data_IF_295677560967
#
_entry.id   IF_295677560967
#
_cell.length_a   1.000
_cell.length_b   1.000
_cell.length_c   1.000
_cell.angle_alpha   90.00
_cell.angle_beta   90.00
_cell.angle_gamma   90.00
#
_symmetry.space_group_name_H-M   'P 1'
#
loop_
_entity.id
_entity.type
_entity.pdbx_description
1 polymer ?
#
# COMPACT_ATOMS: atom_id res chain seq x y z
N UNK A 1 -16.66 36.37 -16.75
CA UNK A 1 -16.70 36.07 -15.95
C UNK A 1 -15.31 34.73 -15.52
N UNK A 2 -14.26 35.26 -15.10
CA UNK A 2 -13.38 34.26 -14.54
C UNK A 2 -13.65 33.73 -13.62
N UNK A 3 -13.53 32.11 -13.56
CA UNK A 3 -13.76 31.44 -12.18
C UNK A 3 -12.33 31.34 -11.49
N UNK A 4 -12.32 31.76 -10.09
CA UNK A 4 -11.11 31.39 -9.02
C UNK A 4 -10.41 30.50 -9.03
N UNK A 5 -9.16 30.82 -9.04
CA UNK A 5 -8.09 30.03 -8.68
C UNK A 5 -8.37 29.28 -7.57
N UNK A 6 -8.07 28.45 -7.12
CA UNK A 6 -8.11 27.68 -5.35
C UNK A 6 -6.27 27.38 -5.40
N UNK A 7 -5.30 27.82 -5.20
CA UNK A 7 -4.35 26.91 -4.74
C UNK A 7 -4.27 26.45 -3.11
N UNK A 8 -4.13 25.10 -2.85
CA UNK A 8 -4.07 24.99 -1.66
C UNK A 8 -2.54 24.19 -1.33
N UNK A 9 -1.99 24.93 -0.64
CA UNK A 9 -0.69 24.77 0.59
C UNK A 9 -0.55 23.65 1.32
N UNK A 10 0.58 22.84 1.72
CA UNK A 10 0.63 21.96 1.94
C UNK A 10 1.04 22.61 3.74
N UNK A 11 0.48 22.18 4.84
CA UNK A 11 0.58 22.79 6.29
C UNK A 11 0.27 21.24 6.73
N UNK A 12 1.24 20.58 7.35
CA UNK A 12 1.89 20.25 8.46
C UNK A 12 1.17 20.37 9.94
N UNK A 13 0.69 19.19 10.52
CA UNK A 13 0.50 19.32 12.12
C UNK A 13 0.18 18.35 12.57
N UNK A 14 1.67 18.16 13.89
CA UNK A 14 1.06 17.56 15.08
C UNK A 14 0.65 17.40 15.76
N UNK A 15 0.04 16.17 16.19
CA UNK A 15 -0.86 15.95 17.18
C UNK A 15 -0.35 14.51 18.20
N UNK A 16 -0.43 15.30 19.41
CA UNK A 16 -0.26 14.26 20.39
C UNK A 16 -1.49 13.63 21.07
N UNK A 17 -1.23 12.30 21.61
CA UNK A 17 -1.80 12.04 23.04
C UNK A 17 -3.09 10.95 23.02
N UNK A 18 -3.02 9.72 23.02
CA UNK A 18 -3.85 8.75 24.16
C UNK A 18 -3.65 7.78 23.80
N UNK A 19 -3.06 6.79 25.08
CA UNK A 19 -2.88 5.70 24.61
C UNK A 19 -3.75 4.19 25.61
N UNK A 20 -4.63 3.60 24.82
CA UNK A 20 -5.31 2.17 25.00
C UNK A 20 -4.38 1.02 24.25
N UNK A 21 -4.32 -0.32 25.13
CA UNK A 21 -3.69 -1.21 25.65
C UNK A 21 -4.39 -2.85 24.72
N UNK A 22 -3.62 -2.71 23.22
CA UNK A 22 -3.98 -3.91 22.64
C UNK A 22 -3.41 -4.50 21.44
N UNK A 23 -2.12 -3.86 21.63
CA UNK A 23 -1.57 -4.51 20.65
C UNK A 23 0.20 -4.23 20.47
N UNK A 24 0.61 -5.32 20.30
CA UNK A 24 2.32 -4.81 20.40
C UNK A 24 2.89 -3.78 19.36
N UNK A 25 2.51 -2.34 19.90
CA UNK A 25 2.75 -1.31 19.52
C UNK A 25 3.90 -1.10 19.88
N UNK A 26 5.27 -1.42 19.60
CA UNK A 26 6.41 -1.18 20.09
C UNK A 26 6.70 0.56 19.76
N UNK A 27 7.27 1.34 20.63
CA UNK A 27 7.61 2.47 20.35
C UNK A 27 8.02 2.85 19.19
N UNK A 28 8.05 3.94 18.78
CA UNK A 28 8.00 4.55 17.43
C UNK A 28 9.57 3.61 16.78
N UNK A 29 9.02 2.87 15.64
CA UNK A 29 9.85 2.41 14.83
C UNK A 29 9.37 0.91 14.16
N UNK A 30 8.39 0.64 14.85
CA UNK A 30 7.95 -1.00 14.19
C UNK A 30 7.47 -1.09 13.11
N UNK A 31 7.52 0.22 12.12
CA UNK A 31 7.31 0.51 10.53
C UNK A 31 7.47 -0.46 9.41
N UNK A 32 9.10 -1.01 9.50
CA UNK A 32 9.59 -1.56 8.96
C UNK A 32 9.17 -3.57 8.65
N UNK A 33 8.56 -4.30 9.62
CA UNK A 33 8.64 -5.51 9.51
C UNK A 33 6.90 -6.11 9.75
N UNK A 34 5.98 -5.39 10.13
CA UNK A 34 4.35 -5.48 10.57
C UNK A 34 4.07 -5.89 9.25
N UNK A 35 4.24 -5.52 8.10
CA UNK A 35 3.72 -5.62 7.27
C UNK A 35 4.10 -7.24 5.94
N UNK A 36 5.31 -7.78 6.60
CA UNK A 36 5.66 -8.95 6.49
C UNK A 36 5.22 -10.10 6.99
N UNK A 37 4.87 -9.91 8.38
CA UNK A 37 3.89 -10.89 9.10
C UNK A 37 2.53 -10.99 9.23
N UNK A 38 2.03 -10.35 8.57
CA UNK A 38 0.44 -9.79 8.24
C UNK A 38 0.17 -11.39 7.99
N UNK A 39 0.53 -12.21 7.52
CA UNK A 39 0.11 -13.76 6.81
C UNK A 39 0.87 -14.66 8.13
N UNK A 40 1.38 -14.58 9.03
CA UNK A 40 1.71 -15.72 10.04
C UNK A 40 0.91 -15.66 11.08
N UNK A 41 0.43 -16.81 11.27
CA UNK A 41 -0.28 -17.71 12.40
C UNK A 41 -0.36 -17.12 13.25
N UNK A 42 -1.49 -17.19 14.25
CA UNK A 42 -1.09 -16.79 16.03
C UNK A 42 -0.33 -17.24 16.66
N UNK A 43 -0.50 -19.22 16.33
CA UNK A 43 -0.16 -19.89 16.83
C UNK A 43 1.35 -20.04 16.47
N UNK A 44 2.33 -19.71 15.40
CA UNK A 44 3.56 -19.12 15.06
C UNK A 44 4.28 -18.07 15.38
N UNK A 45 3.15 -17.06 15.69
CA UNK A 45 3.74 -15.77 16.63
C UNK A 45 3.60 -16.09 17.90
N UNK A 46 2.96 -16.90 18.65
CA UNK A 46 3.16 -17.12 20.32
C UNK A 46 4.24 -17.77 20.49
N UNK A 47 5.06 -18.65 19.50
CA UNK A 47 6.16 -19.44 19.36
C UNK A 47 7.48 -18.49 19.06
N UNK A 48 7.09 -17.18 18.40
CA UNK A 48 8.20 -16.38 18.00
C UNK A 48 8.64 -15.32 19.14
N UNK A 49 9.80 -14.98 18.95
CA UNK A 49 10.58 -14.15 19.78
C UNK A 49 11.19 -13.07 18.80
N UNK A 50 10.78 -11.68 18.89
CA UNK A 50 11.18 -10.72 18.20
C UNK A 50 12.50 -9.91 19.18
N UNK A 51 13.67 -10.14 19.39
CA UNK A 51 14.43 -9.19 20.16
C UNK A 51 15.02 -7.70 19.94
N UNK A 52 15.02 -7.72 18.43
CA UNK A 52 15.20 -6.85 18.27
C UNK A 52 13.79 -5.18 17.54
N UNK A 53 12.33 -5.92 18.26
CA UNK A 53 11.68 -5.65 17.93
C UNK A 53 11.27 -3.81 18.05
N UNK A 54 11.70 -3.75 19.53
CA UNK A 54 11.93 -2.37 20.22
C UNK A 54 13.01 -1.64 19.91
N UNK A 55 14.00 -1.96 19.64
CA UNK A 55 15.26 -1.33 18.87
C UNK A 55 15.23 -0.97 17.15
N UNK A 56 15.68 0.51 17.70
CA UNK A 56 16.43 1.16 16.59
C UNK A 56 17.54 0.68 15.77
N UNK A 57 17.34 1.04 14.19
CA UNK A 57 18.49 0.38 13.24
C UNK A 57 19.83 0.54 14.21
N UNK A 58 19.65 1.80 14.18
CA UNK A 58 21.33 2.16 14.53
C UNK A 58 21.72 2.12 15.65
N UNK A 59 21.17 1.91 16.63
CA UNK A 59 20.83 1.13 18.15
C UNK A 59 21.43 -0.18 18.08
N UNK A 60 20.52 -0.85 17.24
CA UNK A 60 21.19 -2.31 16.86
C UNK A 60 22.72 -2.46 15.96
N UNK A 61 23.26 -1.67 15.33
CA UNK A 61 24.24 -1.23 15.13
C UNK A 61 25.31 -0.76 15.68
N UNK A 62 24.94 -0.15 16.83
CA UNK A 62 25.55 -0.12 18.19
C UNK A 62 25.91 -1.27 18.91
N UNK A 63 25.22 -1.68 19.36
CA UNK A 63 25.12 -3.18 20.22
C UNK A 63 26.25 -4.10 19.28
N UNK A 64 26.26 -4.07 18.16
CA UNK A 64 26.95 -5.20 17.04
C UNK A 64 28.29 -4.24 17.19
N UNK A 65 28.49 -3.33 17.36
CA UNK A 65 30.13 -2.50 17.23
C UNK A 65 30.77 -2.80 18.23
N UNK A 66 29.93 -3.13 19.84
CA UNK A 66 30.40 -3.37 21.08
C UNK A 66 30.98 -4.88 21.36
N UNK A 67 30.05 -5.48 20.64
CA UNK A 67 30.17 -7.27 20.75
C UNK A 67 31.60 -7.38 19.46
N UNK A 68 31.35 -6.56 18.89
CA UNK A 68 32.91 -6.83 17.92
C UNK A 68 32.66 -7.47 16.83
N UNK A 69 31.23 -7.27 16.55
CA UNK A 69 30.40 -7.94 15.38
C UNK A 69 30.70 -7.03 14.26
N UNK A 70 31.96 -6.69 13.87
CA UNK A 70 31.97 -5.43 12.63
C UNK A 70 31.90 -6.04 11.34
N UNK A 71 32.08 -7.63 11.37
CA UNK A 71 31.37 -8.14 9.97
C UNK A 71 29.91 -7.82 9.37
N UNK A 72 29.27 -7.69 10.36
CA UNK A 72 27.71 -7.62 10.28
C UNK A 72 27.13 -6.00 10.01
N UNK A 73 28.04 -5.03 10.21
CA UNK A 73 28.11 -3.96 10.04
C UNK A 73 28.57 -3.72 8.10
N UNK A 74 29.49 -4.19 8.11
CA UNK A 74 29.79 -3.81 6.54
C UNK A 74 29.06 -4.76 5.71
N UNK A 75 27.83 -5.40 6.13
CA UNK A 75 27.60 -6.35 5.23
C UNK A 75 25.80 -5.27 4.80
N UNK A 76 26.09 -4.72 3.50
CA UNK A 76 24.75 -4.37 2.94
C UNK A 76 23.78 -5.06 3.16
N UNK A 77 22.44 -4.56 3.47
CA UNK A 77 21.27 -4.65 3.40
C UNK A 77 20.59 -5.40 2.29
N UNK A 78 20.16 -6.54 2.56
CA UNK A 78 19.34 -7.36 1.68
C UNK A 78 17.82 -6.56 0.89
N UNK A 79 18.11 -6.05 -0.23
CA UNK A 79 17.17 -5.26 -1.00
C UNK A 79 16.61 -6.51 -2.16
N UNK A 80 15.06 -6.39 -2.07
CA UNK A 80 14.27 -6.72 -3.17
C UNK A 80 13.93 -8.29 -2.63
N UNK A 81 13.50 -8.72 -3.62
CA UNK A 81 12.41 -10.52 -3.07
C UNK A 81 14.05 -11.18 -2.48
N UNK A 82 13.42 -11.30 -1.23
CA UNK A 82 14.12 -12.65 -0.30
C UNK A 82 14.62 -13.97 -1.12
N UNK A 83 15.52 -14.02 -0.67
CA UNK A 83 16.65 -15.32 -1.79
C UNK A 83 16.61 -15.12 -3.28
N UNK A 84 16.58 -13.88 -3.74
CA UNK A 84 16.61 -13.86 -5.44
C UNK A 84 17.86 -12.78 -5.33
N UNK A 85 18.08 -12.20 -4.56
CA UNK A 85 19.34 -11.64 -4.94
C UNK A 85 19.10 -10.14 -5.64
N UNK A 86 20.30 -9.61 -6.37
CA UNK A 86 19.73 -7.86 -7.13
C UNK A 86 19.97 -8.79 -8.29
N UNK A 87 18.89 -8.84 -9.00
CA UNK A 87 18.90 -9.24 -10.80
C UNK A 87 17.78 -8.48 -11.33
N UNK A 88 17.93 -7.93 -12.29
CA UNK A 88 16.77 -7.34 -13.17
C UNK A 88 15.78 -8.52 -13.30
N UNK A 89 14.64 -7.72 -12.45
CA UNK A 89 13.30 -8.24 -12.35
C UNK A 89 12.62 -8.79 -13.27
N UNK A 90 12.85 -8.16 -14.35
CA UNK A 90 12.25 -8.37 -15.86
C UNK A 90 12.87 -9.34 -16.58
N UNK A 91 14.10 -9.37 -17.02
CA UNK A 91 14.84 -10.53 -16.57
C UNK A 91 14.44 -12.12 -16.11
N UNK A 92 13.95 -11.90 -14.73
CA UNK A 92 14.08 -12.82 -14.07
C UNK A 92 12.55 -13.14 -14.51
N UNK A 93 11.74 -12.30 -14.56
CA UNK A 93 10.27 -13.12 -14.62
C UNK A 93 9.95 -13.65 -15.96
N UNK A 94 11.29 -13.15 -16.66
CA UNK A 94 11.08 -13.60 -18.31
C UNK A 94 11.64 -14.93 -18.33
N UNK A 95 12.30 -15.69 -17.09
CA UNK A 95 12.51 -16.73 -17.40
C UNK A 95 11.54 -18.12 -17.21
N UNK A 96 10.47 -17.44 -16.44
CA UNK A 96 9.62 -18.54 -15.59
C UNK A 96 8.32 -18.29 -16.63
N UNK A 97 8.00 -17.36 -17.46
CA UNK A 97 6.86 -16.55 -17.73
C UNK A 97 7.66 -16.22 -19.12
N UNK A 98 6.41 -16.71 -20.42
CA UNK A 98 6.72 -17.13 -21.74
C UNK A 98 6.09 -15.14 -22.06
N UNK A 99 7.37 -14.09 -23.19
CA UNK A 99 6.96 -12.63 -23.37
C UNK A 99 5.54 -13.11 -23.86
N UNK A 100 4.53 -12.35 -23.51
CA UNK A 100 3.44 -11.80 -23.96
C UNK A 100 3.22 -10.70 -24.81
N UNK A 101 3.95 -9.81 -25.90
CA UNK A 101 3.61 -8.62 -26.00
C UNK A 101 2.30 -7.97 -26.22
N UNK A 102 2.30 -6.60 -25.49
CA UNK A 102 1.09 -5.85 -25.92
C UNK A 102 1.59 -4.16 -26.43
N UNK A 103 0.33 -3.79 -26.01
CA UNK A 103 0.76 -1.99 -26.53
C UNK A 103 0.34 -1.38 -25.13
N UNK A 104 0.69 -0.02 -24.69
CA UNK A 104 1.01 0.92 -24.27
C UNK A 104 -0.48 1.77 -25.04
N UNK A 105 -1.85 2.15 -23.91
CA UNK A 105 -2.78 2.92 -24.54
C UNK A 105 -2.70 4.09 -23.85
N UNK A 106 -2.77 5.05 -24.62
CA UNK A 106 -3.53 6.15 -23.77
C UNK A 106 -5.02 6.32 -23.42
N UNK A 107 -4.93 6.43 -22.08
CA UNK A 107 -6.81 6.68 -21.53
C UNK A 107 -7.11 7.74 -21.54
N UNK A 108 -6.61 9.18 -22.46
CA UNK A 108 -7.00 10.43 -22.30
C UNK A 108 -7.39 10.22 -23.88
N UNK A 109 -6.89 9.60 -25.23
CA UNK A 109 -7.29 9.78 -26.07
C UNK A 109 -6.93 8.28 -26.94
N UNK A 110 -7.19 7.36 -26.57
CA UNK A 110 -7.02 5.89 -26.52
C UNK A 110 -5.91 5.79 -28.22
N UNK A 111 -4.86 6.51 -27.79
CA UNK A 111 -3.29 6.44 -28.94
C UNK A 111 -2.59 5.35 -28.41
N UNK A 112 -2.04 4.57 -29.49
CA UNK A 112 -0.89 3.54 -29.09
C UNK A 112 0.37 4.54 -29.07
N UNK A 113 0.94 4.64 -27.76
CA UNK A 113 2.60 5.18 -27.24
C UNK A 113 3.25 4.29 -27.72
N UNK A 114 3.10 2.76 -27.59
CA UNK A 114 4.33 1.82 -27.98
C UNK A 114 4.24 0.37 -27.45
N UNK A 115 4.82 0.01 -27.64
CA UNK A 115 5.28 -1.71 -27.27
C UNK A 115 5.53 -2.04 -25.95
N UNK A 116 5.51 -3.21 -25.34
CA UNK A 116 6.28 -3.88 -24.21
C UNK A 116 5.91 -5.54 -24.28
N UNK A 117 6.67 -6.26 -23.30
CA UNK A 117 7.02 -7.42 -23.55
C UNK A 117 6.15 -8.30 -22.70
N UNK A 118 5.07 -7.59 -21.81
CA UNK A 118 4.13 -8.39 -21.26
C UNK A 118 3.66 -7.76 -20.19
N UNK A 119 2.15 -7.25 -20.09
CA UNK A 119 1.45 -6.62 -19.16
C UNK A 119 1.84 -7.14 -17.54
N UNK A 120 2.00 -8.31 -17.67
CA UNK A 120 2.58 -8.80 -15.89
C UNK A 120 4.05 -8.31 -15.45
N UNK A 121 4.64 -7.21 -16.38
CA UNK A 121 6.00 -6.74 -15.97
C UNK A 121 5.21 -5.18 -14.69
N UNK A 122 4.12 -5.32 -15.16
CA UNK A 122 3.76 -3.52 -14.94
C UNK A 122 2.75 -3.75 -13.52
N UNK A 123 3.28 -2.60 -12.81
CA UNK A 123 2.71 -2.74 -11.48
C UNK A 123 1.39 -1.21 -12.08
N UNK A 124 0.62 -0.92 -11.19
CA UNK A 124 -0.30 -0.20 -11.33
C UNK A 124 0.29 1.05 -10.42
N UNK A 125 0.23 2.53 -10.94
CA UNK A 125 1.30 3.57 -10.60
C UNK A 125 2.75 3.49 -11.23
N UNK A 126 3.33 2.52 -11.61
CA UNK A 126 4.86 2.10 -12.41
C UNK A 126 4.79 3.28 -13.32
N UNK A 127 5.91 4.08 -13.37
CA UNK A 127 6.00 4.71 -14.51
C UNK A 127 6.36 3.85 -15.37
N UNK A 128 5.62 3.56 -17.00
CA UNK A 128 5.53 3.07 -17.66
C UNK A 128 7.54 3.31 -18.72
N UNK A 129 8.22 4.35 -18.76
CA UNK A 129 9.19 4.56 -19.25
C UNK A 129 9.16 4.39 -20.83
N UNK A 130 8.11 5.28 -21.45
CA UNK A 130 7.48 4.77 -22.72
C UNK A 130 9.02 5.88 -23.65
N UNK A 131 9.79 5.45 -24.30
CA UNK A 131 10.85 6.98 -25.16
C UNK A 131 10.11 7.53 -26.11
N UNK A 132 10.69 8.83 -25.97
CA UNK A 132 9.87 9.68 -27.02
C UNK A 132 8.74 10.65 -26.13
N UNK A 133 8.11 10.58 -25.46
CA UNK A 133 7.58 11.45 -24.29
C UNK A 133 7.91 12.10 -23.55
N UNK A 134 7.43 13.64 -24.07
CA UNK A 134 7.53 15.13 -23.07
C UNK A 134 6.82 14.87 -21.47
N UNK A 135 6.47 13.94 -21.42
CA UNK A 135 6.06 14.04 -19.74
C UNK A 135 6.30 12.30 -19.48
N UNK A 136 6.67 11.94 -18.19
CA UNK A 136 6.19 10.64 -17.36
C UNK A 136 4.73 10.37 -17.70
N UNK A 137 4.69 8.89 -18.50
CA UNK A 137 3.26 8.00 -18.20
C UNK A 137 3.84 7.25 -17.05
N UNK A 138 2.20 6.41 -16.85
CA UNK A 138 1.82 5.85 -15.76
C UNK A 138 1.13 4.92 -15.52
N UNK A 139 1.53 4.00 -15.71
CA UNK A 139 -0.01 2.53 -15.57
C UNK A 139 -0.77 3.18 -14.80
N UNK A 140 -1.96 2.62 -15.01
CA UNK A 140 -3.40 3.00 -14.35
C UNK A 140 -4.22 1.45 -14.55
N UNK A 141 -4.50 0.92 -15.88
CA UNK A 141 -4.81 -0.35 -15.95
C UNK A 141 -4.07 -1.13 -16.59
N UNK A 142 -4.59 -2.46 -16.81
CA UNK A 142 -3.78 -3.88 -17.38
C UNK A 142 -4.95 -4.56 -17.91
N UNK A 143 -5.25 -4.61 -19.28
CA UNK A 143 -6.02 -5.97 -19.33
C UNK A 143 -5.47 -7.21 -19.93
N UNK A 144 -5.94 -8.18 -19.08
CA UNK A 144 -4.97 -9.55 -18.80
C UNK A 144 -5.62 -10.46 -20.46
N UNK A 145 -6.53 -9.92 -20.92
CA UNK A 145 -7.46 -10.66 -22.15
C UNK A 145 -6.58 -10.55 -23.13
N UNK A 146 -6.81 -8.85 -23.80
CA UNK A 146 -5.95 -8.15 -24.59
C UNK A 146 -4.71 -8.28 -24.77
N UNK A 147 -4.13 -8.14 -23.46
CA UNK A 147 -2.49 -8.05 -22.70
C UNK A 147 -2.16 -6.67 -23.15
N UNK A 148 -3.15 -5.63 -23.13
CA UNK A 148 -2.64 -3.90 -23.29
C UNK A 148 -2.43 -3.70 -21.72
N UNK A 149 -1.42 -2.48 -21.62
CA UNK A 149 -1.77 -1.94 -20.84
C UNK A 149 -1.82 -0.46 -20.68
N UNK A 150 -2.52 0.22 -20.28
CA UNK A 150 -3.18 1.62 -20.04
C UNK A 150 -2.62 2.44 -19.60
N UNK A 151 -2.37 3.87 -19.54
CA UNK A 151 -1.22 4.38 -19.21
C UNK A 151 -2.17 6.49 -18.83
N UNK A 152 -1.45 6.71 -18.34
CA UNK A 152 -1.97 8.54 -18.31
C UNK A 152 -1.01 9.02 -18.16
N UNK A 153 -0.84 10.48 -17.95
CA UNK A 153 0.69 11.51 -17.99
C UNK A 153 0.64 11.76 -16.60
N UNK A 154 1.67 12.07 -16.37
CA UNK A 154 1.73 12.48 -15.12
C UNK A 154 1.64 11.90 -13.67
N UNK A 155 2.02 12.24 -12.42
CA UNK A 155 1.73 11.43 -11.10
C UNK A 155 0.78 11.83 -10.60
N UNK A 156 0.12 12.77 -11.07
CA UNK A 156 -1.30 13.33 -9.74
C UNK A 156 -2.63 13.17 -11.29
N UNK A 157 -2.26 12.23 -11.99
CA UNK A 157 -3.50 11.75 -12.97
C UNK A 157 -4.56 11.33 -11.65
N UNK A 158 -5.61 11.42 -11.90
CA UNK A 158 -6.79 11.24 -11.43
C UNK A 158 -7.29 9.48 -11.33
N UNK A 159 -7.07 9.09 -12.60
CA UNK A 159 -7.06 7.90 -12.69
C UNK A 159 -6.07 6.94 -11.77
N UNK A 160 -4.91 7.10 -11.70
CA UNK A 160 -3.89 6.70 -10.57
C UNK A 160 -4.78 6.27 -9.00
N UNK A 161 -5.81 7.22 -8.78
CA UNK A 161 -6.31 7.23 -7.78
C UNK A 161 -7.84 6.23 -7.29
N UNK A 162 -8.03 5.65 -6.51
CA UNK A 162 -9.00 4.53 -5.73
C UNK A 162 -9.90 5.00 -4.73
N UNK A 163 -11.00 5.01 -4.90
CA UNK A 163 -11.84 5.22 -3.58
C UNK A 163 -12.18 4.25 -2.50
N UNK A 164 -12.08 2.81 -3.24
CA UNK A 164 -12.51 1.68 -3.11
C UNK A 164 -11.52 0.82 -3.54
N UNK A 165 -11.22 -0.15 -2.43
CA UNK A 165 -10.88 -1.32 -3.09
C UNK A 165 -11.43 -2.55 -2.00
N UNK A 166 -11.57 -3.69 -2.87
CA UNK A 166 -12.48 -5.13 -2.56
C UNK A 166 -11.37 -5.88 -2.74
N UNK A 167 -11.60 -6.91 -1.48
CA UNK A 167 -10.21 -8.34 -1.54
C UNK A 167 -11.24 -9.46 -1.23
N UNK A 168 -10.71 -10.42 -1.42
CA UNK A 168 -10.99 -11.67 -1.16
C UNK A 168 -10.60 -11.55 0.43
N UNK A 169 -11.03 -13.15 1.31
CA UNK A 169 -10.99 -13.72 2.56
C UNK A 169 -9.56 -12.94 2.66
N UNK A 170 -10.28 -12.09 3.65
CA UNK A 170 -8.97 -11.13 4.87
C UNK A 170 -8.60 -12.89 5.91
N UNK A 171 -7.05 -12.39 5.99
CA UNK A 171 -6.48 -12.93 6.82
C UNK A 171 -6.24 -12.21 8.48
N UNK A 172 -7.22 -12.81 9.39
CA UNK A 172 -7.29 -12.15 10.93
C UNK A 172 -5.87 -12.95 11.21
N UNK A 173 -4.99 -12.29 12.51
CA UNK A 173 -4.07 -12.65 12.94
C UNK A 173 -4.78 -13.40 14.12
N UNK A 174 -5.40 -12.59 15.00
CA UNK A 174 -6.58 -13.10 15.92
C UNK A 174 -7.91 -14.12 15.49
N UNK A 175 -7.52 -14.94 14.28
CA UNK A 175 -8.02 -15.79 13.92
C UNK A 175 -9.30 -15.39 13.39
N UNK A 176 -10.13 -14.69 14.41
CA UNK A 176 -11.63 -14.06 14.13
C UNK A 176 -11.36 -12.88 14.03
N UNK A 177 -12.46 -12.25 12.81
CA UNK A 177 -12.63 -10.80 12.56
C UNK A 177 -12.85 -10.20 14.21
N UNK A 178 -12.29 -8.86 14.05
CA UNK A 178 -12.52 -7.93 15.39
C UNK A 178 -14.24 -8.13 15.42
N UNK A 179 -14.76 -8.03 16.62
CA UNK A 179 -16.10 -8.35 17.31
C UNK A 179 -17.17 -7.07 16.73
N UNK A 180 -16.60 -5.62 16.68
CA UNK A 180 -16.99 -4.62 16.03
C UNK A 180 -17.21 -4.77 14.13
N UNK A 181 -16.62 -5.37 13.72
CA UNK A 181 -16.75 -5.61 12.33
C UNK A 181 -17.94 -6.88 12.07
N UNK A 182 -17.94 -7.86 12.85
CA UNK A 182 -18.96 -8.98 12.92
C UNK A 182 -20.33 -8.07 13.49
N UNK A 183 -20.52 -7.57 14.64
CA UNK A 183 -21.76 -6.92 14.53
C UNK A 183 -22.37 -6.06 14.39
N UNK A 184 -21.14 -4.81 13.93
CA UNK A 184 -21.66 -3.51 13.06
C UNK A 184 -21.85 -3.60 11.52
N UNK A 185 -21.04 -4.56 10.98
CA UNK A 185 -20.84 -5.00 9.72
C UNK A 185 -20.24 -3.79 9.16
N UNK A 186 -19.12 -3.26 10.11
CA UNK A 186 -18.24 -2.25 9.36
C UNK A 186 -17.73 -1.73 10.38
N UNK A 187 -15.85 -1.27 10.06
CA UNK A 187 -15.34 -0.11 11.44
C UNK A 187 -14.61 0.41 10.80
N UNK A 188 -13.62 1.57 11.62
CA UNK A 188 -12.59 2.29 11.27
C UNK A 188 -11.68 1.48 11.55
N UNK A 189 -10.84 1.39 10.53
CA UNK A 189 -9.10 0.85 10.88
C UNK A 189 -7.88 1.85 10.30
N UNK A 190 -6.97 1.47 10.37
CA UNK A 190 -5.81 1.88 10.00
C UNK A 190 -5.32 1.19 8.38
N UNK A 191 -5.39 1.67 7.26
CA UNK A 191 -4.86 0.94 5.97
C UNK A 191 -3.50 1.48 5.73
N UNK A 192 -2.68 0.42 5.15
CA UNK A 192 -1.04 0.29 4.11
C UNK A 192 -1.12 -0.15 3.31
N UNK A 193 -1.24 0.16 2.24
CA UNK A 193 -1.01 -0.05 0.72
C UNK A 193 -0.29 -0.76 -0.05
N UNK A 194 1.19 -0.09 0.66
CA UNK A 194 2.38 -1.00 0.43
C UNK A 194 3.40 -0.38 1.01
N UNK A 195 4.36 -0.88 1.28
CA UNK A 195 5.22 -0.73 2.64
C UNK A 195 5.91 0.57 2.70
N UNK A 196 5.70 0.76 3.28
CA UNK A 196 6.85 2.31 3.46
C UNK A 196 5.55 3.67 3.15
N UNK A 197 4.28 3.08 2.63
CA UNK A 197 3.31 4.27 2.96
C UNK A 197 2.74 4.23 4.24
N UNK A 198 2.48 5.77 4.37
CA UNK A 198 1.63 6.13 5.46
C UNK A 198 0.61 5.43 5.65
N UNK A 199 -0.02 5.23 7.22
CA UNK A 199 -0.94 4.57 7.60
C UNK A 199 -2.38 5.95 7.18
N UNK A 200 -3.40 5.30 6.77
CA UNK A 200 -4.56 6.16 6.55
C UNK A 200 -5.65 5.44 7.27
N UNK A 201 -6.20 6.74 7.71
CA UNK A 201 -7.41 6.20 8.46
C UNK A 201 -8.77 5.60 7.33
N UNK A 202 -9.20 4.39 7.22
CA UNK A 202 -10.31 4.15 6.63
C UNK A 202 -11.68 2.95 7.21
N UNK A 203 -12.41 3.20 6.48
CA UNK A 203 -13.61 2.47 7.11
C UNK A 203 -14.08 0.76 6.05
N UNK A 204 -13.46 -0.06 6.78
CA UNK A 204 -13.62 -1.70 7.14
C UNK A 204 -14.88 -1.91 6.76
N UNK A 205 -15.68 -2.44 5.59
CA UNK A 205 -16.71 -3.02 5.63
C UNK A 205 -16.80 -4.39 5.46
N UNK A 206 -17.74 -5.41 6.20
CA UNK A 206 -17.84 -6.75 5.70
C UNK A 206 -19.09 -6.96 4.62
N UNK A 207 -18.33 -7.84 3.39
CA UNK A 207 -18.58 -7.67 2.47
C UNK A 207 -19.23 -9.40 2.91
N UNK A 208 -20.14 -9.63 1.57
CA UNK A 208 -20.53 -11.41 1.25
C UNK A 208 -20.01 -12.12 0.12
N UNK A 209 -19.10 -13.35 0.57
CA UNK A 209 -18.36 -14.08 -0.68
C UNK A 209 -19.65 -14.60 -1.64
N UNK A 210 -20.25 -14.90 -2.85
CA UNK A 210 -21.13 -14.88 -3.66
C UNK A 210 -20.85 -16.41 -4.03
N UNK A 211 -21.60 -17.68 -3.31
CA UNK A 211 -21.97 -18.77 -3.26
C UNK A 211 -21.73 -19.64 -1.86
N UNK A 212 -20.92 -18.96 -0.74
CA UNK A 212 -20.81 -19.62 0.58
C UNK A 212 -21.98 -19.60 1.64
N UNK A 213 -22.51 -20.38 2.33
CA UNK A 213 -23.11 -20.61 3.55
C UNK A 213 -22.20 -19.49 4.67
N UNK A 214 -22.90 -18.28 5.12
CA UNK A 214 -22.52 -17.54 6.10
C UNK A 214 -21.43 -17.78 6.99
N UNK A 215 -19.90 -17.67 6.65
CA UNK A 215 -19.35 -17.74 7.86
C UNK A 215 -18.76 -16.07 8.16
N UNK A 216 -18.80 -15.53 8.76
CA UNK A 216 -18.63 -14.12 9.04
C UNK A 216 -17.15 -14.34 9.28
N UNK A 217 -16.40 -14.78 9.92
CA UNK A 217 -15.06 -15.41 9.97
C UNK A 217 -14.08 -15.17 8.73
N UNK A 218 -14.63 -15.47 7.59
CA UNK A 218 -13.96 -15.67 6.09
C UNK A 218 -14.48 -14.49 5.21
N UNK A 219 -15.08 -13.70 4.78
CA UNK A 219 -15.42 -12.99 4.12
C UNK A 219 -14.73 -11.93 3.69
N UNK A 220 -15.20 -11.37 2.18
CA UNK A 220 -14.48 -10.37 1.44
C UNK A 220 -14.74 -9.10 2.29
N UNK A 221 -14.17 -8.54 2.11
CA UNK A 221 -14.07 -6.69 2.48
C UNK A 221 -13.71 -5.85 1.64
N UNK A 222 -14.40 -4.53 2.37
CA UNK A 222 -14.60 -3.43 1.62
C UNK A 222 -13.93 -2.22 2.11
N UNK A 223 -12.97 -1.41 1.49
CA UNK A 223 -12.02 -0.31 2.28
C UNK A 223 -12.51 0.76 1.69
N UNK A 224 -13.20 1.62 2.01
CA UNK A 224 -13.68 2.71 1.87
C UNK A 224 -12.99 4.20 2.49
N UNK A 225 -12.86 5.33 1.86
CA UNK A 225 -12.38 6.64 2.67
C UNK A 225 -13.26 6.59 3.10
N UNK A 226 -13.05 7.52 4.56
CA UNK A 226 -13.75 7.59 5.59
C UNK A 226 -14.99 9.32 5.31
N UNK A 227 -15.72 8.82 5.46
CA UNK A 227 -16.67 9.75 4.96
C UNK A 227 -16.78 10.61 6.25
N UNK A 228 -15.89 11.57 6.03
CA UNK A 228 -16.29 12.76 7.13
C UNK A 228 -16.66 14.11 6.44
N UNK A 229 -17.31 14.88 6.99
CA UNK A 229 -18.29 16.10 6.24
C UNK A 229 -16.92 16.85 5.69
N UNK A 230 -17.64 17.74 4.50
CA UNK A 230 -16.74 18.83 4.22
C UNK A 230 -17.08 19.74 5.07
N UNK A 231 -15.67 20.65 5.84
CA UNK A 231 -16.11 21.65 6.59
C UNK A 231 -16.51 22.64 6.16
N UNK A 232 -17.57 22.70 7.01
CA UNK A 232 -18.42 23.95 6.66
C UNK A 232 -17.79 25.08 7.75
N UNK A 233 -17.33 25.81 6.74
CA UNK A 233 -16.57 27.19 7.36
C UNK A 233 -17.80 28.52 7.68
N UNK A 234 -18.32 28.17 8.33
CA UNK A 234 -19.08 29.78 8.87
C UNK A 234 -18.62 30.77 9.21
N UNK A 235 -17.92 31.49 8.57
CA UNK A 235 -17.02 32.83 9.16
C UNK A 235 -18.28 34.16 8.76
N UNK A 236 -18.57 34.23 10.40
CA UNK A 236 -18.99 35.58 10.16
C UNK A 236 -17.84 36.93 10.45
N UNK A 237 -17.85 37.51 9.30
CA UNK A 237 -17.41 38.95 9.51
C UNK A 237 -17.80 39.85 10.78
N UNK A 238 -17.42 40.35 11.78
CA UNK A 238 -17.42 41.76 12.49
C UNK A 238 -16.19 42.39 12.30
N UNK A 239 -16.35 43.82 11.89
CA UNK A 239 -15.13 44.34 11.41
C UNK A 239 -14.70 45.34 12.29
N UNK A 240 -13.06 45.76 12.39
CA UNK A 240 -12.44 46.82 12.17
C UNK A 240 -11.25 46.46 11.62
#
# INVERSE_FOLDING_TARGET
MPLPQVTMQERHRKMKKSFSRSTLRGQKGFSEIGLKLEMVSQDALRRTIFPLGGLTKDFVKKIAAENRLHHVLQKKESMGMCFIGKRNFEHFLLQYLQPRPGQFISIEDHKVLGTHKGWFLYTLGQRANIGGLSVPWYVVEKDSAKGDVFVAPRIDHPALYRDLLRTSRVHWITEEPPAALVRDKMMECHFRFRHQMALVCRVLQGGRVPGQREDPAAGAVHLHASEGPAPSWGGHREPQ
#
